data_IF_433628359575
#
_entry.id   IF_433628359575
#
_cell.length_a   1.000
_cell.length_b   1.000
_cell.length_c   1.000
_cell.angle_alpha   90.00
_cell.angle_beta   90.00
_cell.angle_gamma   90.00
#
_symmetry.space_group_name_H-M   'P 1'
#
loop_
_entity.id
_entity.type
_entity.pdbx_description
1 polymer ?
#
# COMPACT_ATOMS: atom_id res chain seq x y z
N UNK A 1 26.33 22.64 9.20
CA UNK A 1 26.73 22.34 7.81
C UNK A 1 25.96 21.16 7.22
N UNK A 2 26.28 20.80 5.97
CA UNK A 2 25.63 19.71 5.22
C UNK A 2 25.89 18.31 5.81
N UNK A 3 25.02 17.35 5.49
CA UNK A 3 25.07 15.96 5.96
C UNK A 3 24.68 14.94 4.87
N UNK A 4 25.17 13.70 5.02
CA UNK A 4 24.85 12.53 4.17
C UNK A 4 23.96 11.53 4.95
N UNK A 5 23.22 10.69 4.25
CA UNK A 5 22.34 9.61 4.77
C UNK A 5 22.36 8.40 3.82
N UNK A 6 21.88 7.25 4.28
CA UNK A 6 21.93 5.97 3.55
C UNK A 6 20.54 5.53 3.09
N UNK A 7 20.27 5.72 1.80
CA UNK A 7 19.03 5.32 1.12
C UNK A 7 18.98 3.79 0.90
N UNK A 8 17.78 3.24 0.68
CA UNK A 8 17.55 1.81 0.40
C UNK A 8 17.08 1.56 -1.04
N UNK A 9 17.56 0.46 -1.64
CA UNK A 9 17.11 -0.11 -2.91
C UNK A 9 16.78 -1.60 -2.75
N UNK A 10 16.40 -2.00 -1.53
CA UNK A 10 16.17 -3.39 -1.11
C UNK A 10 14.88 -3.47 -0.29
N UNK A 11 14.89 -2.94 0.94
CA UNK A 11 13.73 -2.82 1.82
C UNK A 11 12.70 -1.80 1.28
N UNK A 12 13.17 -0.64 0.78
CA UNK A 12 12.31 0.35 0.11
C UNK A 12 11.88 -0.09 -1.30
N UNK A 13 12.66 -0.95 -1.97
CA UNK A 13 12.26 -1.53 -3.26
C UNK A 13 11.16 -2.60 -3.11
N UNK A 14 11.31 -3.55 -2.18
CA UNK A 14 10.37 -4.69 -2.04
C UNK A 14 8.94 -4.23 -1.73
N UNK A 15 8.79 -3.17 -0.93
CA UNK A 15 7.47 -2.57 -0.63
C UNK A 15 6.76 -2.04 -1.87
N UNK A 16 7.47 -1.75 -2.97
CA UNK A 16 6.82 -1.34 -4.23
C UNK A 16 6.04 -2.50 -4.88
N UNK A 17 6.63 -3.71 -4.92
CA UNK A 17 6.06 -4.85 -5.66
C UNK A 17 4.78 -5.37 -5.00
N UNK A 18 4.78 -5.46 -3.68
CA UNK A 18 3.62 -5.77 -2.85
C UNK A 18 2.53 -4.67 -2.91
N UNK A 19 2.90 -3.39 -3.13
CA UNK A 19 1.91 -2.34 -3.39
C UNK A 19 1.24 -2.48 -4.77
N UNK A 20 2.00 -2.89 -5.81
CA UNK A 20 1.43 -3.23 -7.14
C UNK A 20 0.57 -4.50 -7.09
N UNK A 21 0.97 -5.48 -6.26
CA UNK A 21 0.15 -6.67 -5.96
C UNK A 21 -1.19 -6.29 -5.36
N UNK A 22 -1.24 -5.36 -4.41
CA UNK A 22 -2.50 -4.82 -3.87
C UNK A 22 -3.25 -3.94 -4.85
N UNK A 23 -2.60 -3.15 -5.69
CA UNK A 23 -3.31 -2.47 -6.80
C UNK A 23 -4.04 -3.51 -7.69
N UNK A 24 -3.45 -4.70 -7.85
CA UNK A 24 -4.08 -5.83 -8.52
C UNK A 24 -5.23 -6.45 -7.70
N UNK A 25 -5.13 -6.57 -6.36
CA UNK A 25 -6.26 -7.11 -5.57
C UNK A 25 -7.41 -6.10 -5.46
N UNK A 26 -7.09 -4.80 -5.38
CA UNK A 26 -8.07 -3.71 -5.32
C UNK A 26 -8.84 -3.63 -6.63
N UNK A 27 -8.21 -3.73 -7.81
CA UNK A 27 -8.93 -3.85 -9.08
C UNK A 27 -9.97 -5.00 -9.06
N UNK A 28 -9.58 -6.15 -8.49
CA UNK A 28 -10.48 -7.30 -8.32
C UNK A 28 -11.68 -6.97 -7.41
N UNK A 29 -11.51 -6.07 -6.42
CA UNK A 29 -12.59 -5.55 -5.57
C UNK A 29 -13.41 -4.44 -6.24
N UNK A 30 -12.80 -3.57 -7.05
CA UNK A 30 -13.54 -2.54 -7.80
C UNK A 30 -14.46 -3.18 -8.87
N UNK A 31 -14.02 -4.28 -9.49
CA UNK A 31 -14.85 -5.13 -10.38
C UNK A 31 -15.84 -5.98 -9.55
N UNK A 32 -15.43 -6.43 -8.36
CA UNK A 32 -16.17 -7.38 -7.51
C UNK A 32 -17.38 -6.80 -6.81
N UNK A 33 -17.26 -5.54 -6.35
CA UNK A 33 -18.34 -4.80 -5.68
C UNK A 33 -18.25 -3.27 -5.83
N UNK A 34 -17.05 -2.69 -6.03
CA UNK A 34 -16.86 -1.25 -6.29
C UNK A 34 -16.33 -0.40 -5.14
N UNK A 35 -15.98 -1.04 -4.02
CA UNK A 35 -15.37 -0.41 -2.84
C UNK A 35 -14.59 -1.42 -2.02
N UNK A 36 -13.45 -0.99 -1.49
CA UNK A 36 -12.57 -1.77 -0.60
C UNK A 36 -12.93 -1.47 0.86
N UNK A 37 -12.85 -2.48 1.73
CA UNK A 37 -12.98 -2.34 3.19
C UNK A 37 -11.76 -2.94 3.90
N UNK A 38 -11.47 -2.53 5.14
CA UNK A 38 -10.28 -2.98 5.87
C UNK A 38 -10.23 -4.51 6.00
N UNK A 39 -11.38 -5.17 6.18
CA UNK A 39 -11.47 -6.62 6.32
C UNK A 39 -11.20 -7.36 4.99
N UNK A 40 -11.28 -6.68 3.84
CA UNK A 40 -10.85 -7.25 2.56
C UNK A 40 -9.33 -7.23 2.41
N UNK A 41 -8.65 -6.14 2.85
CA UNK A 41 -7.21 -5.95 2.64
C UNK A 41 -6.29 -6.60 3.68
N UNK A 42 -6.74 -6.79 4.92
CA UNK A 42 -5.96 -7.53 5.94
C UNK A 42 -5.59 -8.96 5.51
N UNK A 43 -6.37 -9.55 4.60
CA UNK A 43 -6.12 -10.87 3.99
C UNK A 43 -5.14 -10.84 2.79
N UNK A 44 -4.67 -9.67 2.37
CA UNK A 44 -3.91 -9.46 1.12
C UNK A 44 -2.50 -8.94 1.35
N UNK A 45 -2.22 -8.35 2.51
CA UNK A 45 -0.91 -7.77 2.85
C UNK A 45 0.21 -8.75 2.58
N UNK A 46 0.24 -9.89 3.31
CA UNK A 46 1.09 -11.07 3.10
C UNK A 46 2.59 -10.88 3.25
N UNK A 47 3.04 -9.63 3.26
CA UNK A 47 4.44 -9.22 3.43
C UNK A 47 4.59 -7.94 4.27
N UNK A 48 3.59 -7.03 4.20
CA UNK A 48 3.59 -5.75 4.89
C UNK A 48 2.89 -5.76 6.25
N UNK A 49 3.24 -4.77 7.09
CA UNK A 49 2.55 -4.45 8.34
C UNK A 49 1.19 -3.81 8.07
N UNK A 50 1.16 -2.74 7.26
CA UNK A 50 -0.03 -1.89 7.07
C UNK A 50 -0.31 -1.66 5.57
N UNK A 51 -1.56 -1.82 5.10
CA UNK A 51 -1.99 -1.40 3.76
C UNK A 51 -2.92 -0.17 3.84
N UNK A 52 -2.88 0.72 2.84
CA UNK A 52 -3.54 2.03 2.83
C UNK A 52 -4.18 2.31 1.46
N UNK A 53 -5.37 2.92 1.46
CA UNK A 53 -6.21 3.11 0.27
C UNK A 53 -6.50 4.58 -0.06
N UNK A 54 -6.30 4.94 -1.34
CA UNK A 54 -6.70 6.23 -1.93
C UNK A 54 -7.45 5.96 -3.25
N UNK A 55 -8.72 5.55 -3.15
CA UNK A 55 -9.63 5.41 -4.30
C UNK A 55 -10.45 6.71 -4.45
N UNK A 56 -10.56 7.32 -5.64
CA UNK A 56 -11.41 8.50 -5.85
C UNK A 56 -12.90 8.18 -5.63
N UNK A 57 -13.62 9.05 -4.93
CA UNK A 57 -15.05 8.93 -4.65
C UNK A 57 -15.42 8.10 -3.41
N UNK A 58 -14.44 7.53 -2.68
CA UNK A 58 -14.67 6.81 -1.42
C UNK A 58 -13.61 7.15 -0.34
N UNK A 59 -13.90 6.96 0.96
CA UNK A 59 -13.00 7.37 2.03
C UNK A 59 -11.74 6.49 2.13
N UNK A 60 -10.66 7.07 2.67
CA UNK A 60 -9.41 6.35 2.98
C UNK A 60 -9.65 5.21 3.97
N UNK A 61 -9.08 4.04 3.65
CA UNK A 61 -8.99 2.86 4.54
C UNK A 61 -7.53 2.64 4.93
N UNK A 62 -7.27 2.24 6.18
CA UNK A 62 -5.94 1.94 6.72
C UNK A 62 -6.00 0.62 7.53
N UNK A 63 -5.23 -0.38 7.12
CA UNK A 63 -5.21 -1.75 7.67
C UNK A 63 -4.12 -1.91 8.72
N UNK A 64 -4.26 -2.86 9.66
CA UNK A 64 -3.25 -3.18 10.66
C UNK A 64 -3.16 -2.14 11.78
N UNK A 65 -2.27 -1.16 11.68
CA UNK A 65 -2.15 -0.04 12.63
C UNK A 65 -1.55 1.20 11.93
N UNK A 66 -1.86 2.41 12.41
CA UNK A 66 -1.26 3.64 11.88
C UNK A 66 0.26 3.70 12.22
N UNK A 67 1.14 3.98 11.24
CA UNK A 67 2.58 4.07 11.44
C UNK A 67 3.06 5.41 12.04
N UNK A 68 4.26 5.37 12.62
CA UNK A 68 4.80 6.47 13.45
C UNK A 68 5.58 7.55 12.67
N UNK A 69 6.30 7.15 11.62
CA UNK A 69 7.20 8.01 10.83
C UNK A 69 8.50 7.30 10.44
N UNK A 70 9.01 6.46 11.35
CA UNK A 70 10.11 5.52 11.12
C UNK A 70 9.60 4.28 10.37
N UNK A 71 9.11 4.51 9.14
CA UNK A 71 8.51 3.50 8.27
C UNK A 71 8.93 3.69 6.80
N UNK A 72 8.88 2.59 6.05
CA UNK A 72 9.04 2.48 4.59
C UNK A 72 7.68 2.64 3.93
N UNK A 73 7.62 3.23 2.73
CA UNK A 73 6.35 3.39 1.99
C UNK A 73 6.43 2.84 0.57
N UNK A 74 5.63 1.82 0.27
CA UNK A 74 5.40 1.29 -1.09
C UNK A 74 4.16 1.96 -1.70
N UNK A 75 4.08 2.11 -3.03
CA UNK A 75 3.02 2.89 -3.69
C UNK A 75 2.77 2.48 -5.14
N UNK A 76 1.50 2.38 -5.51
CA UNK A 76 1.04 1.94 -6.84
C UNK A 76 -0.23 2.67 -7.32
N UNK A 77 -0.48 2.59 -8.64
CA UNK A 77 -1.70 3.06 -9.29
C UNK A 77 -2.44 1.85 -9.87
N UNK A 78 -3.72 1.72 -9.55
CA UNK A 78 -4.56 0.60 -9.98
C UNK A 78 -5.27 0.81 -11.33
N UNK A 79 -5.98 -0.22 -11.77
CA UNK A 79 -6.55 -0.30 -13.13
C UNK A 79 -7.90 0.41 -13.34
N UNK A 80 -8.59 0.89 -12.29
CA UNK A 80 -9.77 1.77 -12.44
C UNK A 80 -9.43 3.25 -12.17
N UNK A 81 -8.15 3.55 -11.96
CA UNK A 81 -7.61 4.90 -11.72
C UNK A 81 -7.41 5.25 -10.25
N UNK A 82 -7.40 4.25 -9.36
CA UNK A 82 -7.17 4.36 -7.93
C UNK A 82 -5.68 4.40 -7.55
N UNK A 83 -5.37 4.64 -6.27
CA UNK A 83 -4.02 4.66 -5.71
C UNK A 83 -3.96 3.78 -4.46
N UNK A 84 -2.89 2.99 -4.37
CA UNK A 84 -2.59 2.06 -3.27
C UNK A 84 -1.27 2.45 -2.61
N UNK A 85 -1.21 2.37 -1.28
CA UNK A 85 0.01 2.62 -0.51
C UNK A 85 0.18 1.50 0.54
N UNK A 86 1.44 1.19 0.88
CA UNK A 86 1.83 0.13 1.82
C UNK A 86 2.87 0.67 2.79
N UNK A 87 2.81 0.32 4.07
CA UNK A 87 3.76 0.80 5.08
C UNK A 87 4.32 -0.33 5.96
N UNK A 88 5.63 -0.24 6.21
CA UNK A 88 6.45 -1.24 6.91
C UNK A 88 7.41 -0.57 7.91
N UNK A 89 7.82 -1.21 9.02
CA UNK A 89 8.79 -0.65 9.96
C UNK A 89 10.18 -0.45 9.33
N UNK A 90 10.82 0.70 9.62
CA UNK A 90 12.17 1.08 9.17
C UNK A 90 13.25 0.69 10.18
#
# INVERSE_FOLDING_TARGET
GSETRTISSTAQERVDLEAVRLASIVDSRLIGTGSVDEDFLREQIRDARYAVIRIPGQPVVEVGTKPTGDVLQGRATGEEGETVLVEEPR
#
